data_IF_201090277846
#
_entry.id   IF_201090277846
#
_cell.length_a   1.000
_cell.length_b   1.000
_cell.length_c   1.000
_cell.angle_alpha   90.00
_cell.angle_beta   90.00
_cell.angle_gamma   90.00
#
_symmetry.space_group_name_H-M   'P 1'
#
loop_
_entity.id
_entity.type
_entity.pdbx_description
1 polymer ?
#
# COMPACT_ATOMS: atom_id res chain seq x y z
N UNK A 1 -20.07 -0.54 16.40
CA UNK A 1 -21.29 -0.48 16.69
C UNK A 1 -21.32 -1.90 17.08
N UNK A 2 -22.45 -2.31 18.12
CA UNK A 2 -22.67 -3.95 18.66
C UNK A 2 -23.94 -4.40 17.62
N UNK A 3 -23.98 -4.08 17.10
CA UNK A 3 -24.82 -4.65 15.55
C UNK A 3 -23.76 -5.73 14.82
N UNK A 4 -24.73 -6.92 14.86
CA UNK A 4 -23.99 -7.65 13.75
C UNK A 4 -23.69 -7.30 12.37
N UNK A 5 -22.82 -7.97 12.11
CA UNK A 5 -22.91 -7.66 10.28
C UNK A 5 -21.38 -7.02 10.16
N UNK A 6 -21.12 -7.33 8.67
CA UNK A 6 -19.84 -7.05 7.95
C UNK A 6 -19.69 -5.52 7.25
N UNK A 7 -21.02 -4.76 8.02
CA UNK A 7 -21.32 -3.14 7.71
C UNK A 7 -21.28 -2.59 8.89
N UNK A 8 -21.12 -1.00 9.46
CA UNK A 8 -21.12 -0.15 10.10
C UNK A 8 -22.20 0.78 9.47
N UNK A 9 -23.43 1.41 10.41
CA UNK A 9 -24.31 2.48 9.66
C UNK A 9 -24.62 3.23 10.93
N UNK A 10 -23.86 4.45 10.59
CA UNK A 10 -23.84 5.82 11.13
C UNK A 10 -25.16 6.87 10.74
N UNK A 11 -25.84 7.23 11.65
CA UNK A 11 -26.76 8.10 11.66
C UNK A 11 -27.11 9.02 12.07
N UNK A 12 -26.74 10.42 11.46
CA UNK A 12 -26.94 11.60 11.75
C UNK A 12 -28.24 12.26 12.24
N UNK A 13 -28.97 12.78 13.20
CA UNK A 13 -30.04 13.16 13.43
C UNK A 13 -30.27 15.01 13.79
N UNK A 14 -30.33 15.38 13.18
CA UNK A 14 -31.15 16.93 13.00
C UNK A 14 -32.58 17.47 13.09
N UNK A 15 -32.13 18.54 13.92
CA UNK A 15 -34.63 18.92 13.13
C UNK A 15 -34.57 18.81 12.23
N UNK A 16 -33.63 19.27 11.19
CA UNK A 16 -34.29 19.37 9.90
C UNK A 16 -33.68 18.37 9.06
N UNK A 17 -32.97 17.58 9.05
CA UNK A 17 -32.09 16.29 8.50
C UNK A 17 -31.73 15.25 8.99
N UNK A 18 -31.41 14.47 8.18
CA UNK A 18 -31.28 12.52 8.56
C UNK A 18 -29.90 12.87 7.33
N UNK A 19 -28.85 12.14 7.99
CA UNK A 19 -27.45 11.96 6.76
C UNK A 19 -27.35 10.28 7.48
N UNK A 20 -27.07 9.62 6.85
CA UNK A 20 -26.50 8.30 7.01
C UNK A 20 -25.01 7.57 6.05
N UNK A 21 -24.43 7.28 7.03
CA UNK A 21 -23.07 6.73 6.41
C UNK A 21 -23.08 5.23 6.66
N UNK A 22 -22.66 4.37 5.46
CA UNK A 22 -22.35 2.88 5.71
C UNK A 22 -20.66 2.79 5.31
N UNK A 23 -20.29 1.35 5.73
CA UNK A 23 -19.02 1.74 5.98
C UNK A 23 -18.24 -0.39 6.44
N UNK A 24 -17.18 -0.58 6.09
CA UNK A 24 -16.55 -1.88 6.30
C UNK A 24 -16.62 -1.86 8.08
N UNK A 25 -16.93 -2.60 8.47
CA UNK A 25 -16.38 -3.14 10.10
C UNK A 25 -15.22 -3.78 10.09
N UNK A 26 -14.39 -3.10 10.85
CA UNK A 26 -12.94 -3.29 10.68
C UNK A 26 -13.41 -4.95 12.05
N UNK A 27 -12.49 -5.89 11.76
CA UNK A 27 -12.59 -7.14 12.73
C UNK A 27 -11.64 -7.25 13.45
N UNK A 28 -12.24 -6.37 14.68
CA UNK A 28 -11.46 -6.44 16.28
C UNK A 28 -11.95 -6.28 17.16
N UNK A 29 -11.49 -6.32 18.23
CA UNK A 29 -12.55 -6.20 19.40
C UNK A 29 -11.56 -5.01 20.51
N UNK A 30 -10.70 -4.44 19.69
CA UNK A 30 -9.74 -3.28 20.26
C UNK A 30 -10.41 -1.82 20.22
N UNK A 31 -11.81 -1.93 20.31
CA UNK A 31 -12.57 -0.46 20.62
C UNK A 31 -12.59 0.06 21.60
N UNK A 32 -11.75 -0.56 22.91
CA UNK A 32 -12.12 0.47 24.08
C UNK A 32 -11.27 2.19 23.65
N UNK A 33 -12.16 2.94 24.33
CA UNK A 33 -12.30 4.20 24.12
C UNK A 33 -13.01 5.47 22.43
N UNK A 34 -13.43 4.41 21.89
CA UNK A 34 -14.51 4.66 21.04
C UNK A 34 -14.75 5.76 21.11
N UNK A 35 -15.69 5.28 21.53
CA UNK A 35 -17.00 6.47 21.88
C UNK A 35 -16.29 8.05 22.57
N UNK A 36 -15.58 7.86 24.04
CA UNK A 36 -14.79 8.80 23.69
C UNK A 36 -14.21 9.52 22.91
N UNK A 37 -13.19 8.55 22.02
CA UNK A 37 -11.87 9.60 21.28
C UNK A 37 -13.00 10.13 20.13
N UNK A 38 -13.87 9.63 19.33
CA UNK A 38 -15.61 10.04 18.24
C UNK A 38 -15.84 11.27 18.70
N UNK A 39 -16.11 11.36 20.51
CA UNK A 39 -17.30 12.52 20.71
C UNK A 39 -16.22 13.65 20.81
N UNK A 40 -15.19 13.53 21.26
CA UNK A 40 -14.23 14.40 21.44
C UNK A 40 -13.61 14.82 20.23
N UNK A 41 -12.79 14.16 19.31
CA UNK A 41 -13.10 14.55 17.60
C UNK A 41 -14.09 16.05 17.02
N UNK A 42 -15.33 15.21 17.10
CA UNK A 42 -16.25 16.06 16.93
C UNK A 42 -16.10 17.22 17.61
N UNK A 43 -16.43 17.40 19.11
CA UNK A 43 -16.20 18.30 19.75
C UNK A 43 -15.23 19.50 19.39
N UNK A 44 -14.02 18.73 18.95
CA UNK A 44 -12.79 19.35 18.66
C UNK A 44 -13.29 20.27 17.41
N UNK A 45 -13.65 19.59 16.69
CA UNK A 45 -14.19 19.93 14.86
C UNK A 45 -15.30 21.33 14.79
N UNK A 46 -15.93 20.73 16.00
CA UNK A 46 -16.98 21.59 16.07
C UNK A 46 -16.76 23.27 16.80
N UNK A 47 -15.64 23.18 17.37
CA UNK A 47 -14.92 24.24 17.98
C UNK A 47 -14.06 25.09 17.52
N UNK A 48 -13.65 24.52 15.92
CA UNK A 48 -12.58 24.54 15.06
C UNK A 48 -13.82 25.90 14.01
N UNK A 49 -15.36 25.62 14.00
CA UNK A 49 -15.84 26.17 13.42
C UNK A 49 -16.22 25.11 11.80
N UNK A 50 -15.87 24.21 12.09
CA UNK A 50 -16.65 22.87 11.24
C UNK A 50 -18.06 22.65 11.18
N UNK A 51 -18.57 22.65 9.79
CA UNK A 51 -20.02 22.35 9.48
C UNK A 51 -20.39 20.84 10.57
N UNK A 52 -21.54 20.78 10.96
CA UNK A 52 -21.55 19.80 12.27
C UNK A 52 -21.51 18.28 11.15
N UNK A 53 -22.15 18.29 9.88
CA UNK A 53 -22.13 16.91 8.59
C UNK A 53 -20.06 16.79 8.55
N UNK A 54 -19.43 17.91 8.58
CA UNK A 54 -18.08 17.38 8.15
C UNK A 54 -17.13 17.04 9.43
N UNK A 55 -18.21 18.06 10.32
CA UNK A 55 -17.23 17.68 11.92
C UNK A 55 -17.37 16.38 12.56
N UNK A 56 -18.80 15.37 11.95
CA UNK A 56 -19.21 14.16 12.07
C UNK A 56 -18.72 13.20 11.34
N UNK A 57 -18.77 13.64 9.90
CA UNK A 57 -17.89 12.76 8.89
C UNK A 57 -16.42 12.19 9.42
N UNK A 58 -15.46 13.09 9.21
CA UNK A 58 -14.44 13.33 10.11
C UNK A 58 -13.86 13.18 10.99
N UNK A 59 -15.26 12.69 12.21
CA UNK A 59 -14.93 12.55 13.35
C UNK A 59 -14.98 10.51 13.45
N UNK A 60 -15.60 10.50 12.18
CA UNK A 60 -16.12 8.96 12.00
C UNK A 60 -14.78 8.18 11.04
N UNK A 61 -14.46 9.00 10.10
CA UNK A 61 -13.38 8.48 9.57
C UNK A 61 -11.81 8.42 10.50
N UNK A 62 -11.84 9.07 11.12
CA UNK A 62 -11.07 9.35 11.93
C UNK A 62 -10.97 7.98 12.99
N UNK A 63 -12.09 7.78 13.54
CA UNK A 63 -12.60 6.46 14.42
C UNK A 63 -12.60 4.83 13.62
N UNK A 64 -12.20 5.32 12.42
CA UNK A 64 -12.48 3.77 11.48
C UNK A 64 -10.74 3.65 11.71
N UNK A 65 -9.71 4.66 11.05
CA UNK A 65 -8.08 4.35 10.93
C UNK A 65 -7.85 4.25 12.57
N UNK A 66 -8.97 4.85 13.65
CA UNK A 66 -7.97 4.92 14.92
C UNK A 66 -8.09 3.27 15.65
N UNK A 67 -9.58 2.92 14.83
CA UNK A 67 -9.49 0.86 15.43
C UNK A 67 -8.91 0.10 14.38
N UNK A 68 -8.78 0.68 13.14
CA UNK A 68 -8.09 -0.28 12.26
C UNK A 68 -6.60 -0.12 13.38
N UNK A 69 -5.74 0.65 13.30
CA UNK A 69 -4.64 0.61 13.72
C UNK A 69 -4.52 0.97 15.31
N UNK A 70 -5.68 0.07 16.00
CA UNK A 70 -5.36 0.18 17.39
C UNK A 70 -4.09 -0.12 18.20
N UNK A 71 -4.00 -0.05 19.01
CA UNK A 71 -3.12 -0.27 20.23
C UNK A 71 -3.60 -1.88 20.78
N UNK A 72 -2.75 -3.16 20.70
CA UNK A 72 -2.79 -3.98 21.72
C UNK A 72 -2.34 -3.78 22.95
N UNK A 73 -2.29 -3.24 24.27
CA UNK A 73 -1.84 -2.43 25.32
C UNK A 73 -3.23 -3.39 26.63
N UNK A 74 -2.19 -3.80 27.76
CA UNK A 74 -3.05 -4.27 28.82
C UNK A 74 -2.80 -5.73 28.61
N UNK A 75 -3.91 -6.40 29.24
CA UNK A 75 -4.58 -8.13 28.91
C UNK A 75 -5.97 -8.27 28.72
N UNK A 76 -6.46 -6.99 28.21
CA UNK A 76 -7.97 -7.09 27.72
C UNK A 76 -7.87 -7.12 26.53
N UNK A 77 -8.88 -6.74 25.33
CA UNK A 77 -9.22 -6.70 23.44
C UNK A 77 -8.32 -5.72 22.96
N UNK A 78 -7.25 -4.59 24.10
CA UNK A 78 -6.70 -3.76 23.25
C UNK A 78 -7.66 -2.26 23.44
N UNK A 79 -7.02 -1.25 22.76
CA UNK A 79 -7.67 0.31 22.52
C UNK A 79 -7.35 0.78 21.05
N UNK A 80 -8.10 1.79 21.03
CA UNK A 80 -8.18 2.52 20.14
C UNK A 80 -7.22 3.88 19.70
N UNK A 81 -6.26 3.86 18.38
CA UNK A 81 -5.20 4.55 18.61
C UNK A 81 -5.32 5.78 18.50
N UNK A 82 -5.30 6.75 19.34
CA UNK A 82 -5.85 8.13 19.50
C UNK A 82 -4.76 9.49 18.84
N UNK A 83 -3.74 8.76 18.66
CA UNK A 83 -2.68 9.62 17.80
C UNK A 83 -2.36 9.34 16.47
N UNK A 84 -3.00 8.09 16.00
CA UNK A 84 -2.94 7.63 14.62
C UNK A 84 -2.57 8.63 13.39
N UNK A 85 -3.40 9.66 13.24
CA UNK A 85 -3.28 10.76 12.68
C UNK A 85 -2.10 11.17 12.95
N UNK A 86 -1.22 11.38 14.17
CA UNK A 86 -0.59 12.29 13.96
C UNK A 86 0.75 11.54 14.38
N UNK A 87 0.74 10.73 14.10
CA UNK A 87 1.23 9.31 14.17
C UNK A 87 1.89 8.98 12.86
N UNK A 88 0.90 9.51 12.04
CA UNK A 88 0.98 9.44 10.16
C UNK A 88 1.86 10.47 9.77
N UNK A 89 1.18 11.53 9.94
CA UNK A 89 2.19 12.64 9.88
C UNK A 89 3.59 12.37 10.16
N UNK A 90 3.92 12.05 11.66
CA UNK A 90 5.16 12.24 11.81
C UNK A 90 6.30 10.84 11.17
N UNK A 91 5.22 10.16 10.54
CA UNK A 91 6.38 8.83 9.64
C UNK A 91 6.62 9.55 8.59
N UNK A 92 6.05 10.35 7.87
CA UNK A 92 6.03 11.30 6.58
C UNK A 92 7.92 11.35 6.23
N UNK A 93 8.57 12.19 6.67
CA UNK A 93 9.94 12.18 6.66
C UNK A 93 10.78 10.79 6.42
N UNK A 94 10.36 9.98 7.54
CA UNK A 94 11.04 8.85 7.52
C UNK A 94 10.93 7.72 6.68
N UNK A 95 9.59 7.89 6.18
CA UNK A 95 9.01 7.12 4.86
C UNK A 95 9.84 7.65 3.70
N UNK A 96 9.82 9.16 3.49
CA UNK A 96 10.87 9.18 2.38
C UNK A 96 11.93 9.34 2.56
N UNK A 97 12.97 9.70 3.34
CA UNK A 97 14.27 8.76 3.71
C UNK A 97 14.46 7.23 3.48
N UNK A 98 13.53 6.71 3.77
CA UNK A 98 13.38 4.68 3.49
C UNK A 98 13.39 4.94 2.28
N UNK A 99 12.43 5.53 1.29
CA UNK A 99 11.79 5.43 -0.22
C UNK A 99 13.28 5.78 -0.75
N UNK A 100 13.99 7.20 -0.56
CA UNK A 100 15.22 7.71 -0.84
C UNK A 100 16.35 6.99 -0.74
N UNK A 101 16.86 6.01 0.28
CA UNK A 101 17.61 5.12 0.48
C UNK A 101 17.67 4.18 -0.71
N UNK A 102 16.28 3.39 -0.71
CA UNK A 102 15.94 2.18 -1.87
C UNK A 102 16.77 2.90 -3.14
N UNK A 103 16.22 3.78 -3.46
CA UNK A 103 16.43 4.67 -5.40
C UNK A 103 18.11 5.04 -4.94
N UNK A 104 18.67 5.71 -4.09
CA UNK A 104 20.05 5.76 -4.29
C UNK A 104 20.82 3.89 -4.27
N UNK A 105 19.93 3.08 -3.81
CA UNK A 105 21.08 1.97 -4.19
C UNK A 105 21.23 1.20 -5.51
N UNK A 106 19.39 1.58 -5.97
CA UNK A 106 19.46 1.34 -7.79
C UNK A 106 20.20 2.03 -8.35
N UNK A 107 20.34 3.22 -8.05
CA UNK A 107 20.74 3.90 -9.13
C UNK A 107 22.84 3.35 -8.85
N UNK A 108 23.30 3.21 -7.34
CA UNK A 108 24.54 2.85 -7.27
C UNK A 108 24.70 1.33 -7.81
N UNK A 109 23.96 0.33 -7.96
CA UNK A 109 24.10 -0.89 -8.22
C UNK A 109 23.68 -1.56 -9.55
N UNK A 110 22.93 -0.04 -10.18
CA UNK A 110 22.42 -0.03 -11.36
C UNK A 110 21.71 -1.35 -11.82
N UNK A 111 20.30 -0.93 -11.74
CA UNK A 111 19.46 -1.84 -11.93
C UNK A 111 18.25 -1.79 -13.07
N UNK A 112 19.23 -1.17 -14.20
CA UNK A 112 18.76 -0.27 -15.44
C UNK A 112 18.20 -1.75 -16.23
N UNK A 113 18.41 -3.25 -16.01
CA UNK A 113 17.40 -4.49 -16.84
C UNK A 113 16.17 -4.45 -16.30
N UNK A 114 16.28 -4.19 -14.88
CA UNK A 114 14.74 -4.30 -14.33
C UNK A 114 13.72 -2.76 -14.88
N UNK A 115 14.08 -1.60 -15.10
CA UNK A 115 13.37 -0.59 -15.75
C UNK A 115 12.65 -0.84 -16.90
N UNK A 116 11.45 -1.01 -16.59
CA UNK A 116 10.02 -1.05 -17.52
C UNK A 116 10.31 0.31 -18.39
N UNK A 117 9.89 0.20 -19.87
CA UNK A 117 9.67 1.12 -21.21
C UNK A 117 8.61 2.68 -20.05
N UNK A 118 7.80 2.15 -19.52
CA UNK A 118 6.99 3.03 -18.49
C UNK A 118 7.93 4.06 -17.37
N UNK A 119 8.84 3.60 -16.96
CA UNK A 119 10.00 3.93 -15.92
C UNK A 119 9.20 2.93 -14.70
N UNK A 120 10.33 2.81 -13.76
CA UNK A 120 10.26 1.97 -12.48
C UNK A 120 9.97 3.01 -11.39
N UNK A 121 8.93 3.16 -10.29
CA UNK A 121 8.46 3.75 -9.60
C UNK A 121 8.78 3.16 -7.87
N UNK A 122 9.54 3.84 -6.88
CA UNK A 122 9.75 3.13 -5.67
C UNK A 122 8.55 3.95 -4.94
N UNK A 123 7.20 3.11 -4.03
CA UNK A 123 6.82 3.51 -3.24
C UNK A 123 6.85 3.13 -1.61
N UNK A 124 6.94 3.92 -1.13
CA UNK A 124 6.84 3.92 0.47
C UNK A 124 5.42 4.36 1.38
N UNK A 125 4.79 3.76 1.84
CA UNK A 125 3.49 4.02 2.75
C UNK A 125 3.99 4.64 3.96
N UNK A 126 3.31 5.28 4.18
CA UNK A 126 3.53 6.04 6.03
C UNK A 126 2.61 4.27 6.51
N UNK A 127 3.00 4.26 8.02
CA UNK A 127 2.58 2.83 9.14
C UNK A 127 0.80 2.62 9.04
N UNK A 128 -0.09 4.07 8.69
CA UNK A 128 -1.20 4.32 8.54
C UNK A 128 -1.78 4.97 7.61
N UNK A 129 -1.47 4.51 6.17
CA UNK A 129 -1.82 5.21 5.10
C UNK A 129 -2.76 4.45 4.75
N UNK A 130 -4.04 5.22 4.09
CA UNK A 130 -5.00 4.26 3.99
C UNK A 130 -5.52 5.27 2.53
N UNK A 131 -4.30 6.94 1.78
CA UNK A 131 -4.76 7.03 1.05
C UNK A 131 -3.16 7.25 0.03
N UNK A 132 -3.75 7.11 -1.08
CA UNK A 132 -2.35 7.82 -2.06
C UNK A 132 -1.53 8.86 -1.49
N UNK A 133 -2.24 10.10 -1.00
CA UNK A 133 -1.11 11.41 -0.72
C UNK A 133 -0.82 10.81 0.66
N UNK A 134 -1.35 9.70 1.61
CA UNK A 134 0.32 9.20 2.45
C UNK A 134 0.76 8.24 1.70
N UNK A 135 1.26 8.22 0.73
CA UNK A 135 2.39 7.87 0.00
C UNK A 135 3.21 8.10 -0.40
N UNK A 136 5.10 8.37 -0.15
CA UNK A 136 5.80 8.77 -0.86
C UNK A 136 6.28 7.91 -2.14
N UNK A 137 7.07 8.39 -3.20
CA UNK A 137 7.30 8.10 -4.51
C UNK A 137 8.31 8.78 -4.58
N UNK A 138 8.61 8.15 -6.11
CA UNK A 138 9.61 8.97 -6.92
C UNK A 138 9.16 9.77 -7.95
N UNK A 139 9.22 11.48 -7.77
CA UNK A 139 8.52 12.22 -8.94
C UNK A 139 9.13 12.03 -10.36
N UNK A 140 8.44 11.67 -11.16
CA UNK A 140 8.64 11.18 -12.96
C UNK A 140 9.28 10.30 -12.79
N UNK A 141 9.21 9.68 -11.97
CA UNK A 141 9.99 8.00 -11.71
C UNK A 141 11.58 7.46 -12.29
N UNK A 142 11.92 6.81 -11.94
CA UNK A 142 13.48 6.54 -12.11
C UNK A 142 13.31 5.67 -13.70
N UNK A 143 14.17 6.35 -14.42
CA UNK A 143 14.53 6.02 -15.68
C UNK A 143 15.80 5.37 -16.31
N UNK A 144 15.57 4.90 -17.52
CA UNK A 144 17.06 4.13 -18.23
C UNK A 144 17.97 5.44 -18.49
N UNK A 145 19.49 5.49 -17.92
CA UNK A 145 19.96 6.39 -18.98
C UNK A 145 21.25 5.27 -19.48
N UNK A 146 22.21 5.70 -20.25
CA UNK A 146 23.26 5.76 -20.89
C UNK A 146 24.23 4.64 -19.93
N UNK A 147 24.27 5.66 -18.56
CA UNK A 147 25.54 5.11 -17.81
C UNK A 147 24.78 4.47 -16.58
N UNK A 148 23.30 4.24 -16.42
CA UNK A 148 22.60 3.04 -15.56
C UNK A 148 21.03 3.54 -15.74
N UNK A 149 21.07 4.04 -14.43
CA UNK A 149 18.91 4.38 -14.10
C UNK A 149 19.50 5.86 -12.89
N UNK A 150 18.39 6.69 -13.64
CA UNK A 150 18.16 7.82 -12.95
C UNK A 150 17.32 8.30 -12.67
N UNK A 151 16.76 8.56 -11.19
CA UNK A 151 15.53 8.89 -10.74
C UNK A 151 15.52 10.46 -11.47
N UNK A 152 14.19 10.73 -11.99
CA UNK A 152 14.33 12.32 -12.80
C UNK A 152 14.14 13.60 -12.42
N UNK A 153 13.18 13.49 -10.36
CA UNK A 153 13.25 14.04 -9.41
C UNK A 153 13.03 13.60 -8.06
N UNK A 154 13.26 14.26 -7.10
CA UNK A 154 13.08 13.94 -5.69
C UNK A 154 11.88 13.22 -5.45
N UNK A 155 11.96 12.10 -4.17
CA UNK A 155 11.04 11.43 -3.16
C UNK A 155 10.14 12.29 -2.83
N UNK A 156 8.93 12.36 -2.58
CA UNK A 156 7.85 13.11 -2.13
C UNK A 156 6.08 12.66 -1.91
N UNK A 157 5.53 12.70 -1.16
CA UNK A 157 4.44 12.48 -1.44
C UNK A 157 3.69 12.95 -2.46
N UNK A 158 2.46 11.86 -2.77
CA UNK A 158 1.64 12.40 -3.17
C UNK A 158 2.21 12.36 -4.91
N UNK A 159 3.56 11.39 -5.10
CA UNK A 159 4.09 11.62 -6.42
C UNK A 159 3.52 10.16 -7.51
N UNK A 160 2.77 9.09 -6.68
CA UNK A 160 2.99 7.81 -7.54
C UNK A 160 1.52 7.77 -7.53
N UNK A 161 0.42 7.10 -8.39
CA UNK A 161 -0.87 7.11 -7.97
C UNK A 161 -1.11 5.16 -8.37
N UNK A 162 -0.43 4.78 -9.17
CA UNK A 162 -0.58 3.40 -9.54
C UNK A 162 0.11 2.58 -8.69
N UNK A 163 1.26 2.38 -8.45
CA UNK A 163 1.98 1.54 -7.53
C UNK A 163 1.71 1.52 -6.24
N UNK A 164 0.89 3.75 -5.86
CA UNK A 164 0.55 3.44 -4.37
C UNK A 164 -0.84 2.62 -4.01
N UNK A 165 -2.33 2.69 -5.23
CA UNK A 165 -3.36 2.27 -5.29
C UNK A 165 -2.73 0.32 -4.73
N UNK A 166 -1.95 0.21 -6.05
CA UNK A 166 -1.68 -1.50 -5.74
C UNK A 166 -0.91 -1.59 -4.10
N UNK A 167 -0.16 -0.91 -3.58
CA UNK A 167 0.45 -1.29 -2.42
C UNK A 167 -0.73 -0.62 -1.32
N UNK A 168 -1.94 -0.11 -1.52
CA UNK A 168 -3.29 0.01 -0.42
C UNK A 168 -3.93 -1.00 -0.61
N UNK A 169 -4.07 -1.26 -1.98
CA UNK A 169 -5.01 -2.22 -1.89
C UNK A 169 -4.56 -3.93 -1.58
N UNK A 170 -3.25 -4.01 -1.46
CA UNK A 170 -2.05 -5.08 -1.04
C UNK A 170 -2.66 -5.34 0.58
N UNK A 171 -2.52 -4.10 1.56
CA UNK A 171 -2.68 -3.78 2.34
C UNK A 171 -3.73 -4.17 3.40
N UNK A 172 -4.78 -4.21 2.70
CA UNK A 172 -6.16 -4.81 2.83
C UNK A 172 -6.35 -6.13 3.21
N UNK A 173 -5.11 -6.89 2.33
CA UNK A 173 -4.77 -7.96 3.13
C UNK A 173 -3.59 -8.93 4.07
N UNK A 174 -2.40 -7.66 3.61
CA UNK A 174 -1.51 -7.75 4.36
C UNK A 174 -1.23 -6.29 5.33
N UNK A 175 -1.39 -5.72 6.31
CA UNK A 175 -1.60 -4.43 6.76
C UNK A 175 -0.37 -3.68 7.18
N UNK A 176 0.81 -5.00 7.48
CA UNK A 176 2.38 -4.81 7.35
C UNK A 176 3.21 -4.36 6.57
N UNK A 177 2.54 -4.00 4.89
CA UNK A 177 3.23 -4.17 3.73
C UNK A 177 3.16 -2.28 3.98
N UNK A 178 4.05 -1.84 3.48
CA UNK A 178 4.66 -0.57 3.62
C UNK A 178 5.66 -0.05 2.15
N UNK A 179 6.12 -1.17 1.35
CA UNK A 179 7.04 -0.66 0.28
C UNK A 179 6.62 -1.23 -0.82
N UNK A 180 6.39 -0.95 -2.07
CA UNK A 180 6.46 -1.48 -3.48
C UNK A 180 7.21 -1.05 -4.62
N UNK A 181 7.58 -1.74 -5.30
CA UNK A 181 7.99 -1.32 -6.91
C UNK A 181 7.85 -2.01 -7.93
N UNK A 182 7.68 -1.35 -9.15
CA UNK A 182 7.15 -1.76 -10.24
C UNK A 182 8.83 -2.11 -10.97
N UNK A 183 8.81 -3.28 -11.34
CA UNK A 183 10.27 -3.72 -12.33
C UNK A 183 9.63 -4.26 -13.94
N UNK A 184 10.50 -4.24 -14.97
CA UNK A 184 10.29 -5.06 -15.96
C UNK A 184 9.47 -5.93 -16.12
N UNK A 185 8.69 -7.19 -16.72
CA UNK A 185 8.68 -8.62 -16.57
C UNK A 185 9.14 -8.93 -17.95
N UNK A 186 10.06 -9.45 -18.46
CA UNK A 186 10.15 -10.48 -19.14
C UNK A 186 10.62 -11.93 -19.55
N UNK A 187 11.22 -12.91 -20.53
CA UNK A 187 11.43 -14.18 -19.71
C UNK A 187 12.64 -14.97 -18.95
N UNK A 188 13.96 -13.63 -19.18
CA UNK A 188 14.94 -13.53 -17.92
C UNK A 188 14.43 -13.20 -16.45
N UNK A 189 13.87 -11.87 -16.33
CA UNK A 189 12.71 -12.04 -14.99
C UNK A 189 12.53 -13.45 -14.65
N UNK A 190 11.32 -13.69 -15.82
CA UNK A 190 10.65 -14.82 -15.19
C UNK A 190 11.37 -15.78 -14.70
N UNK A 191 12.46 -16.40 -15.89
CA UNK A 191 13.24 -17.63 -15.01
C UNK A 191 14.24 -17.17 -13.81
N UNK A 192 14.30 -15.82 -13.77
CA UNK A 192 15.26 -15.55 -12.35
C UNK A 192 14.29 -15.52 -11.18
N UNK A 193 12.94 -15.13 -11.29
CA UNK A 193 11.94 -15.44 -10.24
C UNK A 193 11.75 -16.99 -9.66
N UNK A 194 11.89 -17.66 -10.67
CA UNK A 194 11.81 -19.33 -10.65
C UNK A 194 12.87 -20.02 -10.13
N UNK A 195 14.09 -19.45 -10.44
CA UNK A 195 15.25 -19.67 -9.24
C UNK A 195 15.31 -19.16 -8.26
N UNK A 196 15.06 -17.99 -7.98
CA UNK A 196 14.75 -17.41 -6.89
C UNK A 196 13.76 -18.89 -5.61
N UNK A 197 13.12 -19.26 -6.46
CA UNK A 197 12.07 -19.67 -5.41
C UNK A 197 11.51 -18.76 -4.57
N UNK A 198 10.71 -17.80 -4.74
CA UNK A 198 10.30 -16.91 -4.03
C UNK A 198 8.65 -17.11 -4.82
N UNK A 199 7.83 -17.07 -3.30
CA UNK A 199 6.53 -16.90 -3.43
C UNK A 199 6.33 -15.53 -4.44
N UNK A 200 5.52 -15.68 -5.45
CA UNK A 200 5.32 -14.99 -6.79
C UNK A 200 3.31 -15.38 -6.89
N UNK A 201 2.57 -14.66 -7.08
CA UNK A 201 1.23 -14.39 -7.41
C UNK A 201 1.29 -13.84 -8.83
N UNK A 202 0.24 -14.21 -9.75
CA UNK A 202 -0.32 -14.01 -11.01
C UNK A 202 -1.16 -13.09 -11.39
N UNK A 203 -1.67 -12.49 -11.63
CA UNK A 203 -2.94 -12.09 -12.16
C UNK A 203 -3.72 -11.76 -13.51
N UNK A 204 -4.41 -12.51 -14.40
CA UNK A 204 -4.72 -12.09 -15.83
C UNK A 204 -5.59 -11.25 -15.93
N UNK A 205 -5.39 -9.99 -15.99
CA UNK A 205 -5.38 -8.31 -16.46
C UNK A 205 -7.10 -8.75 -17.53
N UNK A 206 -6.71 -9.63 -18.23
CA UNK A 206 -7.89 -10.04 -19.67
C UNK A 206 -9.11 -10.96 -18.65
N UNK A 207 -8.94 -11.27 -17.04
CA UNK A 207 -10.38 -12.00 -16.30
C UNK A 207 -10.66 -10.92 -15.50
N UNK A 208 -10.21 -9.33 -15.87
CA UNK A 208 -11.00 -8.58 -14.74
C UNK A 208 -12.39 -8.45 -15.64
N UNK A 209 -13.41 -8.30 -14.16
CA UNK A 209 -15.08 -7.99 -14.71
C UNK A 209 -15.08 -6.54 -15.06
N UNK A 210 -15.77 -6.07 -15.79
CA UNK A 210 -15.99 -5.04 -15.97
C UNK A 210 -16.89 -4.48 -14.95
N UNK A 211 -17.75 -5.32 -13.81
CA UNK A 211 -18.26 -4.45 -12.55
C UNK A 211 -17.17 -4.45 -11.86
N UNK A 212 -15.86 -4.81 -12.01
CA UNK A 212 -15.12 -4.46 -10.81
C UNK A 212 -14.41 -2.80 -10.34
N UNK A 213 -14.13 -2.95 -8.63
CA UNK A 213 -14.24 -1.48 -8.10
C UNK A 213 -13.21 -0.77 -9.05
N UNK A 214 -12.39 -1.38 -9.50
CA UNK A 214 -11.03 -0.60 -9.53
C UNK A 214 -10.00 -1.93 -10.09
N UNK A 215 -9.14 -1.96 -11.15
CA UNK A 215 -8.15 -2.38 -11.60
C UNK A 215 -7.08 -2.90 -10.47
N UNK A 216 -6.39 -1.95 -9.63
CA UNK A 216 -5.81 -2.43 -8.85
C UNK A 216 -6.24 -3.07 -7.84
N UNK A 217 -7.42 -3.24 -7.03
CA UNK A 217 -7.35 -3.69 -5.84
C UNK A 217 -8.36 -5.07 -6.67
N UNK A 218 -8.78 -5.37 -7.77
CA UNK A 218 -9.12 -6.86 -8.31
C UNK A 218 -7.41 -7.28 -8.57
N UNK A 219 -6.53 -6.68 -8.91
CA UNK A 219 -5.43 -7.29 -9.01
C UNK A 219 -4.41 -7.66 -7.36
N UNK A 220 -4.71 -7.02 -6.24
CA UNK A 220 -4.35 -6.95 -5.12
C UNK A 220 -5.51 -8.02 -4.69
N UNK A 221 -7.07 -8.33 -5.13
CA UNK A 221 -7.58 -9.71 -4.17
C UNK A 221 -7.08 -10.85 -5.27
N UNK A 222 -6.64 -10.71 -6.20
CA UNK A 222 -6.27 -11.76 -7.02
C UNK A 222 -5.10 -12.43 -6.61
N UNK A 223 -3.66 -11.33 -6.19
CA UNK A 223 -2.67 -11.83 -5.71
C UNK A 223 -2.61 -12.25 -4.41
N UNK A 224 -3.47 -11.83 -3.15
CA UNK A 224 -3.35 -11.76 -2.01
C UNK A 224 -4.59 -12.33 -1.03
N UNK A 225 -5.67 -12.18 -1.86
CA UNK A 225 -6.65 -13.26 -0.80
C UNK A 225 -6.34 -14.77 -0.76
N UNK A 226 -5.33 -14.90 -1.50
CA UNK A 226 -5.25 -16.77 -1.05
C UNK A 226 -4.74 -17.13 0.40
N UNK A 227 -3.82 -15.95 0.56
CA UNK A 227 -3.33 -16.15 1.75
C UNK A 227 -3.46 -15.28 2.74
N UNK A 228 -5.01 -14.70 2.96
CA UNK A 228 -5.13 -13.75 3.75
C UNK A 228 -5.41 -13.51 5.03
N UNK A 229 -5.73 -14.99 5.74
CA UNK A 229 -5.51 -15.63 6.97
C UNK A 229 -3.86 -16.27 7.42
N UNK A 230 -3.03 -15.72 6.48
CA UNK A 230 -1.82 -15.74 7.08
C UNK A 230 -0.72 -17.18 7.12
N UNK A 231 -2.00 -18.17 6.65
CA UNK A 231 -1.60 -19.77 6.49
C UNK A 231 -0.56 -20.18 5.62
N UNK A 232 -0.58 -19.39 4.64
CA UNK A 232 0.42 -19.56 3.39
C UNK A 232 1.15 -18.15 3.27
N UNK A 233 2.13 -18.68 2.11
CA UNK A 233 3.81 -17.90 1.94
C UNK A 233 2.97 -16.54 1.53
N UNK A 234 3.07 -15.33 2.01
CA UNK A 234 2.46 -14.28 1.58
C UNK A 234 3.55 -13.80 0.10
N UNK A 235 2.81 -13.67 -1.19
CA UNK A 235 3.68 -13.57 -2.28
C UNK A 235 4.67 -12.09 -2.09
N UNK A 236 5.91 -12.68 -2.60
CA UNK A 236 6.82 -11.40 -2.37
C UNK A 236 6.73 -10.56 -4.04
N UNK A 237 6.50 -11.13 -4.87
CA UNK A 237 6.29 -10.80 -6.21
C UNK A 237 5.17 -10.85 -6.87
N UNK A 238 4.39 -10.19 -7.70
CA UNK A 238 3.07 -10.25 -8.46
C UNK A 238 3.14 -9.54 -9.89
N UNK A 239 2.74 -10.76 -10.62
CA UNK A 239 2.92 -10.75 -12.01
C UNK A 239 1.78 -10.44 -12.85
N UNK A 240 2.09 -9.28 -13.36
CA UNK A 240 0.87 -8.74 -14.73
C UNK A 240 1.52 -9.06 -16.00
N UNK A 241 0.69 -10.07 -17.11
CA UNK A 241 1.28 -10.29 -18.13
C UNK A 241 1.09 -9.09 -19.06
N UNK A 242 0.58 -8.06 -18.47
CA UNK A 242 0.35 -7.57 -19.91
C UNK A 242 -0.90 -7.87 -20.68
N UNK A 243 -1.43 -6.20 -21.07
CA UNK A 243 -2.45 -6.64 -22.26
C UNK A 243 -2.19 -5.60 -23.66
N UNK A 244 -2.81 -5.82 -24.44
CA UNK A 244 -2.74 -4.78 -25.70
C UNK A 244 -2.72 -3.70 -25.51
N UNK A 245 -1.61 -2.84 -25.54
CA UNK A 245 -1.24 -1.65 -24.89
C UNK A 245 -0.62 -1.15 -23.84
N UNK A 246 -0.50 -2.45 -23.23
CA UNK A 246 -0.43 -2.68 -21.30
C UNK A 246 0.91 -3.36 -21.54
N UNK A 247 2.24 -2.89 -20.88
CA UNK A 247 3.64 -3.66 -20.82
C UNK A 247 3.58 -4.51 -19.80
N UNK A 248 3.71 -5.40 -19.83
CA UNK A 248 4.08 -6.67 -18.56
C UNK A 248 4.92 -6.22 -17.54
N UNK A 249 4.70 -6.34 -16.30
CA UNK A 249 5.46 -5.69 -15.12
C UNK A 249 5.36 -6.43 -14.51
N UNK A 250 6.46 -6.59 -13.10
CA UNK A 250 6.48 -7.34 -11.98
C UNK A 250 6.87 -6.52 -10.48
N UNK A 251 5.62 -6.79 -10.05
CA UNK A 251 5.24 -5.58 -8.64
C UNK A 251 5.71 -6.68 -7.08
N UNK A 252 7.07 -6.06 -7.20
CA UNK A 252 7.70 -6.40 -5.89
C UNK A 252 7.54 -5.67 -4.62
N UNK A 253 6.83 -6.55 -3.60
CA UNK A 253 6.21 -5.80 -2.26
C UNK A 253 7.20 -6.35 -0.94
N UNK A 254 7.41 -5.40 0.26
CA UNK A 254 8.14 -5.76 1.29
C UNK A 254 7.52 -4.71 2.48
N UNK A 255 7.82 -4.85 3.84
CA UNK A 255 7.54 -4.53 5.14
C UNK A 255 8.43 -3.25 5.62
N UNK A 256 9.61 -3.62 4.79
CA UNK A 256 10.85 -2.45 5.13
C UNK A 256 11.62 -2.38 3.56
N UNK A 257 11.74 -1.06 3.70
CA UNK A 257 12.20 -0.10 2.27
C UNK A 257 13.76 -0.88 1.84
N UNK A 258 14.67 -1.65 3.14
CA UNK A 258 16.00 -2.54 2.84
C UNK A 258 15.44 -4.03 2.34
N UNK A 259 14.70 -4.49 2.63
CA UNK A 259 13.55 -5.51 2.23
C UNK A 259 13.84 -5.42 0.54
N UNK A 260 12.94 -4.65 0.47
CA UNK A 260 12.58 -4.25 -0.48
C UNK A 260 13.98 -4.00 -1.68
N UNK A 261 14.86 -3.42 -1.31
CA UNK A 261 15.75 -2.95 -2.13
C UNK A 261 16.81 -4.22 -2.22
N UNK A 262 17.19 -5.24 -1.35
CA UNK A 262 17.59 -6.31 -1.47
C UNK A 262 17.14 -7.42 -2.49
N UNK A 263 15.65 -7.40 -2.05
CA UNK A 263 14.88 -7.83 -3.35
C UNK A 263 15.12 -7.66 -4.64
N UNK A 264 15.27 -6.45 -5.00
CA UNK A 264 15.52 -5.23 -6.09
C UNK A 264 16.63 -6.34 -6.87
N UNK A 265 18.02 -6.18 -5.94
CA UNK A 265 19.19 -6.37 -6.41
C UNK A 265 19.64 -7.71 -6.78
N UNK A 266 18.93 -8.77 -5.76
CA UNK A 266 19.12 -10.06 -5.86
C UNK A 266 18.05 -10.87 -7.51
N UNK A 267 17.03 -10.36 -7.19
CA UNK A 267 16.37 -10.00 -8.96
C UNK A 267 16.76 -9.74 -10.47
N UNK A 268 18.22 -8.61 -9.97
CA UNK A 268 18.07 -8.17 -11.12
C UNK A 268 19.95 -8.92 -11.27
N UNK A 269 21.05 -9.77 -10.41
CA UNK A 269 21.41 -10.37 -10.33
C UNK A 269 21.04 -11.46 -11.12
N UNK A 270 20.28 -11.52 -10.42
CA UNK A 270 19.97 -13.46 -11.07
C UNK A 270 19.50 -12.88 -12.82
N UNK A 271 18.86 -12.05 -13.13
CA UNK A 271 18.22 -12.08 -14.30
C UNK A 271 19.37 -11.77 -15.16
N UNK A 272 20.47 -10.99 -14.79
CA UNK A 272 21.77 -10.68 -15.53
C UNK A 272 22.26 -12.13 -16.09
N UNK A 273 22.55 -12.52 -14.49
CA UNK A 273 23.47 -13.97 -14.39
C UNK A 273 22.85 -15.37 -15.64
N UNK A 274 21.71 -15.29 -15.98
CA UNK A 274 21.39 -16.17 -16.46
C UNK A 274 21.68 -17.77 -16.53
N UNK A 275 20.84 -18.56 -17.14
CA UNK A 275 21.19 -19.87 -17.12
C UNK A 275 22.42 -19.99 -18.28
N UNK A 276 23.08 -19.19 -18.52
CA UNK A 276 24.06 -19.51 -20.03
C UNK A 276 25.50 -19.55 -19.37
N UNK A 277 25.58 -18.58 -18.46
CA UNK A 277 27.50 -18.24 -17.99
C UNK A 277 28.24 -19.64 -17.24
N UNK A 278 27.59 -21.01 -17.56
CA UNK A 278 28.64 -22.30 -17.83
C UNK A 278 28.22 -22.65 -18.92
N UNK A 279 29.17 -22.22 -20.29
CA UNK A 279 29.59 -22.85 -21.04
C UNK A 279 30.76 -22.25 -21.69
#
# INVERSE_FOLDING_TARGET
GHMPGDEVLDVLVTADHIETARHPRVDTDATHGSGCALSAAIATRLAHGEPLVDAVGRGVAFMERAVRYHHDVGEGPGAVHHMVALRNEATREATTEAVTGAVRRFERENVRPLVPEVGMNVVGATPYAEATDETAAVEGRITKTLDGVRANRGVRFDASSHVARFLLSAREYHPGLRFAVNCRFDDDVEAALDSLGWPVAEYDRAAEPDDAAGTMDWAARQAFAADADGDGDRPVAVIDRGAVGKEPMTKLVAEAATTLADRVLELNDEAISGPDADH
#
